data_IF_824177154159
#
_entry.id   IF_824177154159
#
_cell.length_a   1.000
_cell.length_b   1.000
_cell.length_c   1.000
_cell.angle_alpha   90.00
_cell.angle_beta   90.00
_cell.angle_gamma   90.00
#
_symmetry.space_group_name_H-M   'P 1'
#
loop_
_entity.id
_entity.type
_entity.pdbx_description
1 polymer ?
#
# COMPACT_ATOMS: atom_id res chain seq x y z
N UNK A 1 -11.04 9.81 -13.76
CA UNK A 1 -11.03 8.56 -12.76
C UNK A 1 -10.95 8.76 -11.11
N UNK A 2 -11.81 8.11 -10.47
CA UNK A 2 -10.89 8.48 -9.49
C UNK A 2 -10.42 7.17 -9.02
N UNK A 3 -9.06 7.14 -7.76
CA UNK A 3 -8.79 6.40 -7.32
C UNK A 3 -9.64 5.46 -6.15
N UNK A 4 -9.43 3.86 -6.21
CA UNK A 4 -10.00 3.41 -5.47
C UNK A 4 -10.12 3.79 -3.39
N UNK A 5 -9.40 4.71 -3.80
CA UNK A 5 -9.11 5.15 -2.11
C UNK A 5 -9.49 6.93 -2.48
N UNK A 6 -10.50 7.50 -1.38
CA UNK A 6 -11.42 8.89 -1.38
C UNK A 6 -10.68 9.11 -0.27
N UNK A 7 -9.50 9.79 -0.20
CA UNK A 7 -9.04 10.83 1.36
C UNK A 7 -9.77 11.74 1.61
N UNK A 8 -9.93 12.04 2.79
CA UNK A 8 -10.47 13.49 3.17
C UNK A 8 -10.17 14.40 3.05
N UNK A 9 -10.83 15.15 3.12
CA UNK A 9 -10.47 16.56 3.06
C UNK A 9 -9.71 17.17 3.73
N UNK A 10 -8.58 17.42 3.16
CA UNK A 10 -7.05 18.17 3.58
C UNK A 10 -5.73 16.79 4.04
N UNK A 11 -6.19 15.68 4.37
CA UNK A 11 -5.56 14.11 4.53
C UNK A 11 -4.69 14.37 2.68
N UNK A 12 -3.37 13.82 3.04
CA UNK A 12 -2.65 13.61 1.89
C UNK A 12 -2.12 12.56 2.36
N UNK A 13 -1.25 11.12 1.22
CA UNK A 13 -0.83 9.86 1.38
C UNK A 13 0.19 10.33 2.24
N UNK A 14 1.63 9.45 3.09
CA UNK A 14 2.20 9.68 3.73
C UNK A 14 3.30 8.76 2.82
N UNK A 15 4.31 9.78 2.18
CA UNK A 15 5.25 8.65 1.23
C UNK A 15 6.74 8.90 2.52
N UNK A 16 7.27 7.76 1.96
CA UNK A 16 8.91 7.62 2.72
C UNK A 16 9.67 6.95 1.65
N UNK A 17 10.77 6.46 1.79
CA UNK A 17 11.81 5.51 0.47
C UNK A 17 11.92 4.25 1.90
N UNK A 18 12.06 3.30 1.67
CA UNK A 18 12.34 2.02 1.82
C UNK A 18 13.63 1.78 1.26
N UNK A 19 14.39 0.69 1.37
CA UNK A 19 15.51 0.06 1.14
C UNK A 19 14.92 -1.66 0.90
N UNK A 20 14.79 -1.79 0.18
CA UNK A 20 14.64 -3.23 -0.48
C UNK A 20 15.31 -3.94 -1.65
N UNK A 21 16.42 -4.70 -1.28
CA UNK A 21 16.82 -5.52 -2.00
C UNK A 21 18.17 -4.92 -2.82
N UNK A 22 18.71 -4.16 -1.72
CA UNK A 22 19.63 -2.53 -2.55
C UNK A 22 18.91 -1.49 -3.56
N UNK A 23 17.57 -1.51 -3.65
CA UNK A 23 17.00 -0.76 -4.18
C UNK A 23 15.99 -0.07 -3.87
N UNK A 24 16.24 1.37 -3.68
CA UNK A 24 15.07 2.59 -3.37
C UNK A 24 13.68 2.10 -3.85
N UNK A 25 13.08 2.06 -2.60
CA UNK A 25 11.46 2.08 -3.15
C UNK A 25 10.73 2.87 -2.36
N UNK A 26 9.50 2.97 -3.07
CA UNK A 26 8.66 3.73 -2.61
C UNK A 26 7.35 3.01 -1.43
N UNK A 27 7.39 3.95 -0.01
CA UNK A 27 6.61 3.16 0.70
C UNK A 27 5.30 4.39 0.93
N UNK A 28 3.87 4.01 0.45
CA UNK A 28 3.36 5.02 0.12
C UNK A 28 1.94 4.20 1.55
N UNK A 29 1.48 5.36 2.27
CA UNK A 29 0.63 5.03 3.82
C UNK A 29 -0.58 5.88 3.20
N UNK A 30 -1.99 5.55 3.35
CA UNK A 30 -3.30 6.13 3.21
C UNK A 30 -4.30 5.59 3.68
N UNK A 31 -5.36 6.69 4.07
CA UNK A 31 -6.26 6.16 4.50
C UNK A 31 -7.41 6.68 4.03
N UNK A 32 -8.91 6.32 3.66
CA UNK A 32 -9.67 6.74 3.66
C UNK A 32 -11.04 5.97 3.24
N UNK A 33 -11.70 6.09 2.51
CA UNK A 33 -13.09 5.06 2.29
C UNK A 33 -12.16 5.08 0.45
N UNK A 34 -12.52 3.03 1.19
CA UNK A 34 -12.28 2.57 -0.10
C UNK A 34 -13.30 1.77 -1.26
N UNK A 35 -13.13 2.10 -2.15
CA UNK A 35 -13.82 0.83 -3.36
C UNK A 35 -13.37 0.08 -3.72
N UNK A 36 -13.19 -1.07 -3.92
CA UNK A 36 -12.89 -2.11 -4.11
C UNK A 36 -12.94 -2.06 -5.56
N UNK A 37 -14.38 -1.70 -6.55
CA UNK A 37 -14.45 -1.60 -7.92
C UNK A 37 -15.49 -3.04 -7.70
N UNK A 38 -16.16 -2.81 -9.23
CA UNK A 38 -17.03 -3.46 -9.39
C UNK A 38 -16.70 -5.39 -9.45
N UNK A 39 -15.60 -5.45 -9.45
CA UNK A 39 -15.18 -7.41 -9.63
C UNK A 39 -15.36 -7.87 -8.14
N UNK A 40 -15.59 -7.02 -7.16
CA UNK A 40 -15.64 -7.83 -5.72
C UNK A 40 -16.98 -6.72 -5.41
N UNK A 41 -18.02 -7.80 -4.88
CA UNK A 41 -19.27 -7.20 -4.53
C UNK A 41 -18.79 -6.65 -2.67
N UNK A 42 -18.05 -5.53 -2.87
CA UNK A 42 -17.62 -4.63 -1.91
C UNK A 42 -18.61 -3.65 -1.66
N UNK A 43 -19.65 -3.44 -0.34
CA UNK A 43 -19.62 -1.96 -0.08
C UNK A 43 -18.79 -0.70 0.06
N UNK A 44 -18.45 0.07 -0.36
CA UNK A 44 -17.60 1.46 0.09
C UNK A 44 -17.24 1.36 1.81
N UNK A 45 -16.13 0.51 2.03
CA UNK A 45 -15.89 0.69 2.88
C UNK A 45 -15.34 2.18 3.78
N UNK A 46 -15.39 2.56 5.09
CA UNK A 46 -15.06 3.65 5.84
C UNK A 46 -13.76 3.49 6.61
N UNK A 47 -12.90 4.12 6.78
CA UNK A 47 -11.25 4.00 7.83
C UNK A 47 -10.93 3.06 7.39
N UNK A 48 -10.96 2.45 6.34
CA UNK A 48 -9.79 1.40 5.44
C UNK A 48 -8.27 2.15 5.50
N UNK A 49 -7.53 1.43 5.65
CA UNK A 49 -5.91 1.80 5.34
C UNK A 49 -5.12 1.20 4.36
N UNK A 50 -4.49 1.61 3.58
CA UNK A 50 -3.96 0.63 2.83
C UNK A 50 -2.50 1.26 2.78
N UNK A 51 -1.31 0.44 3.11
CA UNK A 51 0.19 0.53 2.91
C UNK A 51 0.33 0.08 1.22
N UNK A 52 1.51 0.63 0.58
CA UNK A 52 1.54 0.20 -0.85
C UNK A 52 3.25 0.57 -0.77
N UNK A 53 3.62 -0.36 -1.62
CA UNK A 53 5.27 -0.44 -1.45
C UNK A 53 5.52 -0.48 -3.30
N UNK A 54 6.52 0.72 -3.99
CA UNK A 54 6.47 0.52 -5.13
C UNK A 54 8.05 0.02 -5.14
N UNK A 55 8.57 -1.07 -5.83
CA UNK A 55 10.12 -1.07 -6.32
C UNK A 55 10.86 -1.39 -7.50
N UNK A 56 11.00 -0.50 -7.89
CA UNK A 56 11.65 0.66 -9.29
C UNK A 56 12.10 -1.20 -9.48
N UNK A 57 12.00 -1.75 -10.60
CA UNK A 57 12.53 -3.23 -11.55
C UNK A 57 12.61 -3.04 -13.36
N UNK A 58 14.04 -3.70 -13.46
CA UNK A 58 13.82 -3.83 -15.13
C UNK A 58 13.26 -5.11 -15.07
N UNK A 59 12.27 -5.37 -16.32
CA UNK A 59 11.66 -4.51 -17.06
C UNK A 59 10.69 -3.47 -16.50
N UNK A 60 10.22 -4.10 -15.67
CA UNK A 60 8.77 -3.97 -14.70
C UNK A 60 9.09 -3.82 -13.04
N UNK A 61 7.93 -2.33 -13.14
CA UNK A 61 7.91 -2.29 -11.54
C UNK A 61 7.24 -3.76 -11.13
N UNK A 62 7.84 -3.56 -9.75
CA UNK A 62 7.30 -4.81 -8.38
C UNK A 62 6.18 -3.57 -7.20
N UNK A 63 4.68 -3.91 -7.33
CA UNK A 63 4.16 -3.37 -6.36
C UNK A 63 3.11 -4.19 -5.96
N UNK A 64 3.46 -3.83 -4.20
CA UNK A 64 2.55 -4.92 -3.18
C UNK A 64 1.69 -3.57 -2.73
N UNK A 65 0.63 -4.21 -1.78
CA UNK A 65 -0.39 -3.48 -1.06
C UNK A 65 -1.01 -4.25 -0.35
N UNK A 66 -0.62 -3.77 1.10
CA UNK A 66 -1.95 -4.52 2.28
C UNK A 66 -3.09 -3.34 2.52
N UNK A 67 -4.62 -3.80 2.50
CA UNK A 67 -5.38 -3.58 2.36
C UNK A 67 -6.45 -3.63 3.32
N UNK A 68 -6.78 -3.33 4.13
CA UNK A 68 -7.73 -3.29 5.31
C UNK A 68 -8.21 -2.40 6.24
N UNK A 69 -9.19 -2.84 7.52
CA UNK A 69 -9.92 -2.32 8.28
C UNK A 69 -8.40 -1.37 9.31
N UNK A 70 -8.25 -0.29 9.22
CA UNK A 70 -7.22 0.26 9.87
C UNK A 70 -6.65 0.04 11.12
N UNK A 71 -7.32 -0.54 11.64
CA UNK A 71 -6.99 -1.29 12.93
C UNK A 71 -6.30 -2.41 13.22
N UNK A 72 -6.66 -3.14 12.03
CA UNK A 72 -5.71 -4.78 11.80
C UNK A 72 -4.87 -4.01 11.20
N UNK A 73 -4.45 -3.37 10.00
CA UNK A 73 -3.23 -2.81 9.71
C UNK A 73 -2.77 -2.20 10.23
N UNK A 74 -2.76 -1.72 11.17
CA UNK A 74 -1.91 -1.13 12.80
C UNK A 74 -1.27 -2.08 13.29
N UNK A 75 -2.04 -3.24 13.40
CA UNK A 75 -1.64 -4.46 14.34
C UNK A 75 -0.06 -5.02 13.62
N UNK A 76 -0.32 -5.08 12.15
CA UNK A 76 0.44 -6.26 11.22
C UNK A 76 1.67 -5.28 10.24
N UNK A 77 1.62 -4.04 10.53
CA UNK A 77 2.80 -2.74 10.05
C UNK A 77 3.77 -3.11 9.73
N UNK A 78 4.41 -3.60 10.83
CA UNK A 78 5.99 -4.19 11.08
C UNK A 78 6.20 -5.41 10.37
N UNK A 79 5.99 -6.04 10.54
CA UNK A 79 5.09 -7.56 10.02
C UNK A 79 5.12 -7.36 8.67
N UNK A 80 4.46 -6.95 8.04
CA UNK A 80 4.48 -6.70 6.59
C UNK A 80 5.73 -5.91 5.94
N UNK A 81 6.28 -4.42 6.78
CA UNK A 81 7.47 -4.01 6.23
C UNK A 81 8.74 -4.99 6.15
N UNK A 82 8.54 -6.25 7.26
CA UNK A 82 9.92 -7.24 7.45
C UNK A 82 9.62 -7.71 5.90
N UNK A 83 8.33 -8.92 6.04
CA UNK A 83 8.08 -9.03 4.48
C UNK A 83 8.24 -8.59 3.67
N UNK A 84 7.83 -7.49 3.15
CA UNK A 84 9.05 -6.21 1.88
C UNK A 84 10.21 -6.21 2.14
N UNK A 85 10.71 -6.17 3.28
CA UNK A 85 11.99 -6.26 3.35
C UNK A 85 12.74 -6.86 3.02
N UNK A 86 12.12 -8.77 3.04
CA UNK A 86 12.74 -9.74 2.98
C UNK A 86 12.46 -10.38 1.28
N UNK A 87 12.03 -9.47 0.48
CA UNK A 87 12.24 -9.76 -1.03
C UNK A 87 13.61 -9.51 -1.44
N UNK A 88 14.13 -11.01 -2.60
CA UNK A 88 15.10 -10.81 -3.15
C UNK A 88 14.73 -10.97 -4.44
N UNK A 89 15.53 -9.99 -4.85
CA UNK A 89 15.46 -10.44 -7.05
C UNK A 89 16.74 -10.64 -7.30
N UNK A 90 16.25 -12.56 -7.85
CA UNK A 90 17.09 -13.14 -8.55
C UNK A 90 17.20 -12.41 -9.86
N UNK A 91 18.48 -12.78 -10.55
CA UNK A 91 18.95 -12.62 -11.56
C UNK A 91 18.03 -13.54 -12.45
#
# INVERSE_FOLDING_TARGET
MEGQFQLKPGESPVEKTIRVDGVDAVWLDLRGAFDAGPAIESQVDSGVRMIGVAIPRSPRDFYLKLTGPREQILTIETEFQDFVKSARFVP
#
